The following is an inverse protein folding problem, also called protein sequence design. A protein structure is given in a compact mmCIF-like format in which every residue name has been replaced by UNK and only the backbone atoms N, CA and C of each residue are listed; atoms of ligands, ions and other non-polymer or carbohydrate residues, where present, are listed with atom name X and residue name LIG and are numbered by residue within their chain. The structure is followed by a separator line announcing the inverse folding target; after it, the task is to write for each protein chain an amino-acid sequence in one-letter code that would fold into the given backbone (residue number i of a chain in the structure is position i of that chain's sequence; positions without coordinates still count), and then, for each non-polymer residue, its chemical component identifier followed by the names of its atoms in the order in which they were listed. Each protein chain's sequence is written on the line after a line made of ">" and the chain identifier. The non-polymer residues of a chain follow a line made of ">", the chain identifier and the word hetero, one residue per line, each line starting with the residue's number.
data_IF_728001162485
#
_entry.id   IF_728001162485
#
_cell.length_a   1.000
_cell.length_b   1.000
_cell.length_c   1.000
_cell.angle_alpha   90.00
_cell.angle_beta   90.00
_cell.angle_gamma   90.00
#
_symmetry.space_group_name_H-M   'P 1'
#
loop_
_entity.id
_entity.type
_entity.pdbx_description
1 polymer ?
#
# COMPACT_ATOMS: atom_id res chain seq x y z
N UNK A 1 31.37 2.19 64.84
CA UNK A 1 30.62 1.08 63.75
C UNK A 1 30.01 1.76 62.68
N UNK A 2 30.43 1.63 61.54
CA UNK A 2 29.87 2.95 60.69
C UNK A 2 28.58 1.40 59.55
N UNK A 3 27.10 2.10 59.82
CA UNK A 3 26.83 1.45 58.51
C UNK A 3 26.44 2.40 57.76
N UNK A 4 26.74 2.19 56.22
CA UNK A 4 26.89 2.79 55.08
C UNK A 4 25.57 2.39 54.39
N UNK A 5 24.69 3.28 54.12
CA UNK A 5 23.71 2.69 53.27
C UNK A 5 23.85 3.03 51.81
N UNK A 6 24.46 1.64 51.34
CA UNK A 6 24.17 2.63 49.77
C UNK A 6 22.85 2.70 49.14
N UNK A 7 22.51 3.38 48.06
CA UNK A 7 21.35 3.44 47.54
C UNK A 7 21.67 2.96 45.95
N UNK A 8 21.26 2.08 45.83
CA UNK A 8 21.27 1.80 44.38
C UNK A 8 20.05 2.53 43.87
N UNK A 9 20.54 3.59 42.85
CA UNK A 9 20.00 4.30 42.12
C UNK A 9 20.04 3.20 40.55
N UNK A 10 19.34 2.92 40.37
CA UNK A 10 18.75 1.97 39.15
C UNK A 10 18.50 3.47 38.10
N UNK A 11 19.53 3.54 37.31
CA UNK A 11 18.99 4.17 35.96
C UNK A 11 18.33 3.24 35.01
N UNK A 12 17.25 3.49 34.97
CA UNK A 12 16.68 2.81 33.70
C UNK A 12 16.62 4.09 32.64
N UNK A 13 17.08 3.91 31.89
CA UNK A 13 17.17 4.35 30.25
C UNK A 13 16.48 3.90 29.59
N UNK A 14 15.08 4.48 29.74
CA UNK A 14 14.02 4.36 29.03
C UNK A 14 14.34 4.62 27.83
N UNK A 15 14.84 4.19 26.86
CA UNK A 15 14.91 4.58 25.22
C UNK A 15 13.89 5.04 24.95
N UNK A 16 13.41 6.42 25.03
CA UNK A 16 12.38 6.98 24.50
C UNK A 16 11.60 6.74 22.97
N UNK A 17 10.85 6.08 22.25
CA UNK A 17 11.10 6.49 20.92
C UNK A 17 11.17 7.95 20.53
N UNK A 18 12.09 7.95 19.48
CA UNK A 18 11.83 9.15 18.74
C UNK A 18 10.71 9.72 18.03
N UNK A 19 10.18 10.02 19.07
CA UNK A 19 8.08 10.58 18.36
C UNK A 19 8.70 12.00 18.17
N UNK A 20 8.86 12.56 16.44
CA UNK A 20 9.17 13.46 16.27
C UNK A 20 7.62 14.49 15.76
N UNK A 21 7.59 15.81 15.62
CA UNK A 21 6.47 16.19 15.04
C UNK A 21 6.48 16.16 13.49
N UNK A 22 5.33 15.77 13.10
CA UNK A 22 5.71 15.64 11.26
C UNK A 22 6.28 16.58 10.24
N UNK A 23 6.54 17.90 11.70
CA UNK A 23 6.50 19.15 10.65
C UNK A 23 8.32 19.59 10.52
N UNK A 24 9.07 18.73 12.01
CA UNK A 24 10.43 18.76 11.78
C UNK A 24 11.23 17.89 10.71
N UNK A 25 12.57 18.69 10.81
CA UNK A 25 13.13 17.75 9.97
C UNK A 25 13.23 16.15 10.63
N UNK A 26 13.26 15.23 9.31
CA UNK A 26 13.62 13.74 9.58
C UNK A 26 15.01 13.30 10.46
N UNK A 27 15.35 12.35 10.91
CA UNK A 27 16.38 11.67 10.85
C UNK A 27 17.12 11.21 9.90
N UNK A 28 17.86 10.35 9.23
CA UNK A 28 18.17 10.10 8.30
C UNK A 28 17.98 8.45 8.42
N UNK A 29 18.00 7.75 7.05
CA UNK A 29 17.13 6.43 7.11
C UNK A 29 18.44 5.75 8.27
N UNK A 30 18.05 4.64 8.44
CA UNK A 30 18.23 3.74 9.72
C UNK A 30 19.16 2.62 8.08
N UNK A 31 18.74 2.13 7.08
CA UNK A 31 19.29 1.63 6.49
C UNK A 31 19.42 2.31 5.33
N UNK A 32 20.53 1.93 4.25
CA UNK A 32 20.55 2.59 3.28
C UNK A 32 19.83 2.05 1.85
N UNK A 33 19.27 2.91 1.44
CA UNK A 33 18.69 3.00 0.07
C UNK A 33 19.19 3.96 -0.89
N UNK A 34 18.38 4.19 -2.13
CA UNK A 34 18.90 4.87 -3.26
C UNK A 34 20.50 4.20 -3.78
N UNK A 35 20.90 3.21 -4.20
CA UNK A 35 21.93 2.83 -4.24
C UNK A 35 22.15 2.92 -5.67
N UNK A 36 20.87 2.17 -6.46
CA UNK A 36 20.82 2.80 -8.26
C UNK A 36 19.77 1.84 -8.45
N UNK A 37 19.29 2.46 -9.98
CA UNK A 37 18.18 1.98 -10.49
C UNK A 37 17.43 2.57 -11.51
N UNK A 38 16.53 1.64 -12.23
CA UNK A 38 16.07 2.71 -12.96
C UNK A 38 14.82 2.87 -12.55
N UNK A 39 13.96 3.78 -12.13
CA UNK A 39 12.80 4.09 -11.63
C UNK A 39 11.72 3.47 -12.41
N UNK A 40 10.60 2.64 -12.05
CA UNK A 40 9.30 2.29 -12.57
C UNK A 40 8.68 3.29 -13.50
N UNK A 41 7.86 3.32 -14.73
CA UNK A 41 6.95 4.20 -15.42
C UNK A 41 6.28 3.57 -16.07
N UNK A 42 5.02 4.60 -16.57
CA UNK A 42 4.02 3.64 -17.29
C UNK A 42 4.93 4.13 -19.03
N UNK A 43 4.47 2.95 -19.84
CA UNK A 43 5.12 2.68 -21.39
C UNK A 43 3.81 2.71 -22.13
N UNK A 44 3.45 3.40 -22.58
CA UNK A 44 1.70 3.48 -23.06
C UNK A 44 0.96 2.86 -22.11
N UNK A 45 0.15 1.82 -22.38
CA UNK A 45 -0.85 0.89 -21.15
C UNK A 45 0.05 0.05 -20.24
N UNK A 46 0.89 0.14 -20.38
CA UNK A 46 1.94 -1.41 -19.76
C UNK A 46 2.91 -0.23 -18.82
N UNK A 47 4.02 -0.86 -17.91
CA UNK A 47 4.86 -0.59 -17.27
C UNK A 47 6.31 -1.16 -17.85
N UNK A 48 7.22 0.02 -17.89
CA UNK A 48 8.53 -0.37 -18.16
C UNK A 48 8.97 -0.83 -16.28
N UNK A 49 9.51 -1.70 -16.12
CA UNK A 49 10.34 -1.99 -14.97
C UNK A 49 11.86 -2.87 -15.40
N UNK A 50 12.99 -2.07 -15.11
CA UNK A 50 14.07 -2.39 -15.20
C UNK A 50 14.25 -2.06 -16.56
N UNK A 51 14.28 -1.67 -17.46
CA UNK A 51 14.28 -1.38 -18.71
C UNK A 51 13.44 -1.75 -19.97
N UNK A 52 12.62 -3.06 -19.22
CA UNK A 52 11.67 -3.83 -19.86
C UNK A 52 10.03 -3.29 -19.62
N UNK A 53 9.75 -3.13 -21.04
CA UNK A 53 8.24 -3.18 -21.63
C UNK A 53 7.26 -4.38 -21.23
N UNK A 54 6.53 -4.63 -20.26
CA UNK A 54 6.22 -5.54 -20.09
C UNK A 54 4.77 -5.72 -19.36
N UNK A 55 4.18 -6.94 -19.30
CA UNK A 55 2.68 -7.12 -18.25
C UNK A 55 3.68 -7.94 -17.10
N UNK A 56 2.76 -7.77 -15.93
CA UNK A 56 3.37 -7.85 -14.44
C UNK A 56 2.73 -8.72 -13.92
N UNK A 57 2.71 -9.84 -12.83
CA UNK A 57 2.05 -9.99 -11.67
C UNK A 57 2.83 -10.19 -10.70
N UNK A 58 1.77 -9.13 -9.31
CA UNK A 58 2.42 -9.35 -8.14
C UNK A 58 1.71 -9.91 -7.27
N UNK A 59 0.98 -9.17 -5.99
CA UNK A 59 0.08 -9.84 -4.56
C UNK A 59 0.41 -8.51 -3.82
N UNK A 60 -0.08 -8.76 -2.65
CA UNK A 60 -0.32 -7.68 -1.47
C UNK A 60 0.41 -8.69 -0.10
N UNK A 61 1.25 -7.57 0.74
CA UNK A 61 1.97 -8.32 1.86
C UNK A 61 1.39 -6.77 2.59
N UNK A 62 0.48 -6.79 3.48
CA UNK A 62 0.31 -5.34 4.21
C UNK A 62 1.39 -5.30 5.17
N UNK A 63 1.50 -6.71 5.79
CA UNK A 63 2.15 -6.98 6.98
C UNK A 63 3.74 -6.56 7.11
N UNK A 64 3.82 -6.31 6.03
CA UNK A 64 5.47 -6.71 5.40
C UNK A 64 6.00 -4.82 6.19
N UNK A 65 6.01 -4.13 6.46
CA UNK A 65 6.24 -3.00 7.33
C UNK A 65 6.14 -3.03 8.59
N UNK A 66 5.36 -4.21 8.71
CA UNK A 66 4.74 -4.43 10.76
C UNK A 66 5.68 -5.82 11.45
N UNK A 67 6.52 -6.00 10.41
CA UNK A 67 7.64 -6.79 10.84
C UNK A 67 8.52 -6.62 11.72
N UNK A 68 8.89 -6.75 12.51
CA UNK A 68 10.05 -6.35 13.59
C UNK A 68 11.71 -7.07 13.33
N UNK A 69 11.16 -8.19 12.75
CA UNK A 69 12.34 -9.06 12.50
C UNK A 69 12.89 -8.99 11.10
N UNK A 70 14.47 -8.49 10.69
CA UNK A 70 14.96 -8.59 9.87
C UNK A 70 15.02 -9.76 8.83
N UNK A 71 15.02 -10.82 8.93
CA UNK A 71 15.15 -12.09 8.11
C UNK A 71 13.33 -12.51 7.71
N UNK A 72 12.54 -12.19 8.18
CA UNK A 72 11.41 -12.72 8.21
C UNK A 72 10.99 -11.81 7.00
N UNK A 73 11.39 -10.20 6.64
CA UNK A 73 11.09 -9.33 5.54
C UNK A 73 12.14 -9.67 4.43
N UNK A 74 13.05 -10.22 4.57
CA UNK A 74 14.29 -11.15 3.72
C UNK A 74 13.71 -12.02 3.53
N UNK A 75 13.04 -12.98 3.89
CA UNK A 75 12.00 -14.50 3.28
C UNK A 75 11.15 -13.85 2.66
N UNK A 76 10.45 -13.30 2.66
CA UNK A 76 9.13 -12.77 2.33
C UNK A 76 9.14 -12.47 0.86
N UNK A 77 10.46 -11.33 0.84
CA UNK A 77 11.09 -10.38 -0.56
C UNK A 77 11.39 -11.49 -1.50
N UNK A 78 12.45 -12.58 -0.76
CA UNK A 78 12.97 -13.73 -1.26
C UNK A 78 11.74 -14.46 -2.15
N UNK A 79 10.86 -15.04 -1.55
CA UNK A 79 9.80 -15.55 -1.69
C UNK A 79 8.92 -14.68 -3.16
N UNK A 80 8.41 -13.50 -2.72
CA UNK A 80 8.05 -12.84 -3.54
C UNK A 80 8.95 -12.65 -5.02
N UNK A 81 10.21 -12.58 -4.83
CA UNK A 81 11.04 -12.67 -6.31
C UNK A 81 11.08 -13.94 -6.88
N UNK A 82 11.40 -15.00 -6.24
CA UNK A 82 11.22 -16.30 -6.49
C UNK A 82 10.31 -16.48 -7.39
N UNK A 83 8.90 -15.73 -7.01
CA UNK A 83 7.56 -16.42 -7.94
C UNK A 83 8.06 -15.60 -9.08
N UNK A 84 8.26 -14.55 -9.17
CA UNK A 84 8.83 -14.17 -10.51
C UNK A 84 7.61 -12.53 -10.18
N UNK A 85 7.45 -12.05 -9.30
CA UNK A 85 6.92 -10.87 -8.80
C UNK A 85 7.61 -10.06 -9.08
N UNK A 86 7.17 -8.51 -9.47
CA UNK A 86 7.73 -7.39 -10.04
C UNK A 86 7.50 -6.35 -8.72
N UNK A 87 6.16 -6.69 -8.34
CA UNK A 87 5.25 -6.00 -7.95
C UNK A 87 4.72 -5.94 -6.34
N UNK A 88 4.95 -5.56 -5.14
CA UNK A 88 4.21 -6.00 -4.23
C UNK A 88 3.99 -4.41 -3.42
N UNK A 89 2.58 -4.86 -3.27
CA UNK A 89 1.86 -3.63 -2.36
C UNK A 89 2.00 -3.66 -0.59
N UNK A 90 2.15 -2.90 0.08
CA UNK A 90 2.77 -3.24 1.16
C UNK A 90 1.84 -1.80 2.18
N UNK A 91 1.54 -1.42 3.05
CA UNK A 91 1.18 -0.54 4.12
C UNK A 91 2.30 0.21 4.49
N UNK A 92 2.20 1.42 3.71
CA UNK A 92 3.07 2.70 3.95
C UNK A 92 2.32 3.59 5.38
N UNK A 93 1.75 2.66 6.12
CA UNK A 93 0.69 3.55 7.07
C UNK A 93 0.54 2.36 8.11
N UNK A 94 0.54 3.22 9.84
CA UNK A 94 0.13 3.06 10.85
C UNK A 94 -0.40 3.80 12.01
N UNK A 95 -1.29 3.92 11.53
CA UNK A 95 -2.04 5.09 12.65
C UNK A 95 -2.76 4.65 13.76
N UNK A 96 -2.23 5.31 14.80
CA UNK A 96 -2.63 5.24 16.02
C UNK A 96 -3.02 6.84 16.95
N UNK A 97 -3.95 6.74 17.85
CA UNK A 97 -4.10 8.02 18.55
C UNK A 97 -3.48 7.60 20.04
N UNK A 98 -2.85 6.69 20.44
CA UNK A 98 -1.92 6.82 21.49
C UNK A 98 -0.96 5.18 21.46
N UNK A 99 0.40 5.52 21.24
CA UNK A 99 1.17 4.31 21.41
C UNK A 99 0.79 2.81 21.94
N UNK A 100 0.91 2.10 21.05
CA UNK A 100 0.34 0.90 22.13
C UNK A 100 1.18 0.22 22.84
N UNK A 101 0.04 -0.63 23.71
CA UNK A 101 1.01 -1.54 24.28
C UNK A 101 2.54 -2.19 24.51
N UNK A 102 3.07 -2.08 25.33
CA UNK A 102 4.53 -2.47 25.57
C UNK A 102 4.46 -3.97 25.05
N UNK A 103 3.09 -4.67 25.54
CA UNK A 103 3.39 -6.05 25.27
C UNK A 103 2.95 -6.57 23.83
N UNK A 104 2.29 -6.01 22.98
CA UNK A 104 1.93 -6.12 21.80
C UNK A 104 3.34 -6.85 21.33
N UNK A 105 3.09 -7.69 20.30
CA UNK A 105 3.73 -8.68 19.49
C UNK A 105 3.42 -7.92 18.03
N UNK A 106 4.30 -9.08 16.75
CA UNK A 106 4.17 -8.58 15.53
C UNK A 106 3.11 -8.94 15.00
N UNK A 107 2.19 -8.66 14.08
CA UNK A 107 2.57 -7.48 13.38
C UNK A 107 2.16 -5.98 14.42
N UNK A 108 1.37 -6.13 15.75
CA UNK A 108 0.46 -4.86 16.18
C UNK A 108 1.24 -3.95 17.00
N UNK A 109 2.89 -4.17 17.22
CA UNK A 109 3.71 -4.09 17.81
C UNK A 109 4.19 -2.60 17.40
N UNK A 110 3.96 -2.85 15.66
CA UNK A 110 4.95 -1.81 14.69
C UNK A 110 3.91 -0.65 14.53
N UNK A 111 4.26 0.38 14.60
CA UNK A 111 3.49 1.56 14.30
C UNK A 111 4.20 3.21 13.97
N UNK A 112 3.61 3.99 12.80
CA UNK A 112 4.68 4.62 12.13
C UNK A 112 4.15 6.05 12.75
N UNK A 113 3.01 6.43 12.85
CA UNK A 113 2.13 7.79 13.09
C UNK A 113 1.40 8.08 14.22
N UNK A 114 1.62 8.59 15.58
CA UNK A 114 0.87 9.19 16.74
C UNK A 114 -0.55 10.53 15.91
N UNK A 115 -1.78 9.91 16.17
CA UNK A 115 -2.29 11.48 15.83
C UNK A 115 -2.97 11.71 17.00
N UNK A 116 -3.48 13.07 17.88
CA UNK A 116 -4.24 13.48 18.72
C UNK A 116 -4.54 14.92 18.78
N UNK A 117 -5.42 15.45 19.47
CA UNK A 117 -5.62 16.76 19.01
C UNK A 117 -4.35 17.76 19.03
N UNK A 118 -3.24 17.64 19.58
CA UNK A 118 -2.19 18.48 19.34
C UNK A 118 -1.65 18.54 18.01
N UNK A 119 -1.21 17.12 17.38
CA UNK A 119 -1.30 17.29 15.88
C UNK A 119 -0.93 15.81 15.45
N UNK A 120 0.29 15.62 14.59
CA UNK A 120 0.80 14.04 14.10
C UNK A 120 2.35 14.34 14.58
N UNK A 121 2.67 13.04 14.96
CA UNK A 121 3.50 12.94 15.67
C UNK A 121 4.58 11.60 14.53
N UNK A 122 5.29 11.32 14.37
CA UNK A 122 6.19 10.54 13.29
C UNK A 122 6.85 9.59 14.65
N UNK A 123 6.98 8.30 14.48
CA UNK A 123 7.42 7.12 15.25
C UNK A 123 8.58 6.59 13.91
N UNK A 124 10.18 7.61 14.66
CA UNK A 124 11.41 7.12 13.62
C UNK A 124 11.56 5.87 14.29
N UNK A 125 11.51 5.78 15.45
CA UNK A 125 12.09 4.54 16.10
C UNK A 125 12.16 3.32 15.57
N UNK A 126 13.23 2.41 16.26
CA UNK A 126 12.41 0.88 15.95
C UNK A 126 11.46 0.11 15.35
N UNK A 127 10.47 0.31 16.37
CA UNK A 127 8.99 -0.10 16.09
C UNK A 127 8.43 0.70 15.20
N UNK A 128 9.39 1.76 14.88
CA UNK A 128 8.92 2.73 13.64
C UNK A 128 9.14 2.89 12.12
N UNK A 129 9.42 4.05 11.98
CA UNK A 129 9.69 4.17 10.31
C UNK A 129 10.89 2.76 9.82
N UNK A 130 12.21 3.15 10.89
CA UNK A 130 12.96 1.98 10.97
C UNK A 130 12.90 0.34 10.82
N UNK A 131 11.45 -0.18 10.30
CA UNK A 131 11.01 -1.14 9.73
C UNK A 131 10.59 -1.06 8.43
N UNK A 132 10.28 0.24 8.09
CA UNK A 132 9.84 0.86 6.65
C UNK A 132 11.31 1.04 5.63
N UNK A 133 12.05 1.59 6.18
CA UNK A 133 13.41 1.77 6.34
C UNK A 133 14.03 0.25 5.55
N UNK A 134 13.97 -0.61 6.69
CA UNK A 134 14.46 -2.00 5.81
C UNK A 134 13.61 -2.71 5.18
N UNK A 135 12.55 -2.65 4.68
CA UNK A 135 11.40 -3.13 3.40
C UNK A 135 11.92 -2.35 2.76
N UNK A 136 12.50 -1.13 2.50
CA UNK A 136 12.47 -0.30 1.14
C UNK A 136 13.79 -1.45 1.06
N UNK A 137 14.86 -0.91 1.85
CA UNK A 137 16.82 -1.47 1.32
C UNK A 137 16.59 -2.83 1.31
N UNK A 138 15.66 -3.76 1.48
CA UNK A 138 15.35 -5.45 1.20
C UNK A 138 14.87 -5.24 -0.21
N UNK A 139 14.00 -4.68 -0.44
CA UNK A 139 12.91 -4.46 -2.20
C UNK A 139 14.10 -4.07 -2.66
N UNK A 140 14.95 -2.98 -2.44
CA UNK A 140 16.41 -3.36 -3.45
C UNK A 140 16.92 -4.15 -3.54
N UNK A 141 17.27 -4.47 -2.35
CA UNK A 141 18.25 -6.55 -3.01
C UNK A 141 17.67 -7.08 -3.44
N UNK A 142 16.39 -7.61 -2.92
CA UNK A 142 15.73 -8.04 -3.97
C UNK A 142 15.28 -8.24 -5.54
N UNK A 143 14.90 -6.65 -5.64
CA UNK A 143 14.74 -6.72 -7.15
C UNK A 143 12.68 -6.40 -7.17
N UNK A 144 12.44 -5.95 -5.61
CA UNK A 144 11.10 -5.77 -6.24
C UNK A 144 10.85 -4.33 -6.36
N UNK A 145 9.22 -3.91 -6.63
CA UNK A 145 9.28 -3.01 -6.75
C UNK A 145 7.56 -2.70 -5.92
N UNK A 146 7.72 -1.55 -4.86
CA UNK A 146 7.01 -1.69 -3.98
C UNK A 146 5.97 -0.22 -3.97
N UNK A 147 4.53 -0.68 -4.13
CA UNK A 147 3.32 0.24 -3.71
C UNK A 147 3.19 0.49 -2.60
N UNK A 148 3.54 1.47 -2.27
CA UNK A 148 3.33 1.97 -0.66
C UNK A 148 1.72 3.02 -0.47
N UNK A 149 1.20 3.05 0.15
CA UNK A 149 -0.34 3.47 0.63
C UNK A 149 0.32 4.30 1.65
N UNK A 150 -0.23 5.68 1.68
CA UNK A 150 -0.57 6.38 3.24
C UNK A 150 -1.52 6.32 4.13
N UNK A 151 -2.85 5.72 3.40
CA UNK A 151 -3.75 5.94 4.65
C UNK A 151 -4.61 4.52 4.45
N UNK A 152 -4.98 4.33 5.76
CA UNK A 152 -6.49 3.27 5.36
C UNK A 152 -7.96 4.39 5.05
N UNK A 153 -9.39 4.03 4.10
CA UNK A 153 -10.07 4.33 4.32
C UNK A 153 -10.42 3.33 5.68
N UNK A 154 -10.22 1.89 6.08
CA UNK A 154 -10.58 1.40 7.35
C UNK A 154 -10.29 1.59 8.40
N UNK A 155 -11.01 1.32 9.83
CA UNK A 155 -10.42 1.36 11.02
C UNK A 155 -8.79 0.48 10.98
N UNK A 156 -8.54 -0.82 10.27
CA UNK A 156 -7.20 -1.55 10.56
C UNK A 156 -6.17 -0.12 10.44
N UNK A 157 -5.69 -1.27 11.19
CA UNK A 157 -4.19 -0.11 11.51
C UNK A 157 -4.33 1.99 11.81
N UNK A 158 -5.29 1.97 12.09
CA UNK A 158 -6.23 3.48 12.55
C UNK A 158 -7.24 3.61 11.62
N UNK A 159 -6.32 4.19 10.05
CA UNK A 159 -6.19 4.68 8.71
C UNK A 159 -8.04 6.35 9.07
N UNK A 160 -8.69 6.05 8.40
CA UNK A 160 -8.90 7.58 8.37
C UNK A 160 -10.01 7.67 9.69
N UNK A 161 -10.07 6.39 10.97
CA UNK A 161 -10.80 6.41 12.19
C UNK A 161 -9.97 7.26 12.92
N UNK A 162 -8.65 7.21 12.77
CA UNK A 162 -7.49 7.89 13.47
C UNK A 162 -7.39 9.18 13.30
N UNK A 163 -7.23 9.33 12.76
CA UNK A 163 -7.65 10.72 12.00
C UNK A 163 -9.03 11.80 12.66
N UNK A 164 -10.08 10.92 12.33
CA UNK A 164 -11.33 11.65 12.91
C UNK A 164 -11.18 11.34 14.42
N UNK A 165 -10.83 10.81 14.69
CA UNK A 165 -10.61 10.83 16.50
C UNK A 165 -9.83 12.12 17.11
N UNK A 166 -8.99 12.28 16.11
CA UNK A 166 -8.23 12.97 16.61
C UNK A 166 -7.93 14.62 16.28
N UNK A 167 -9.26 15.03 15.22
CA UNK A 167 -9.08 16.31 14.64
C UNK A 167 -11.05 16.69 14.65
N UNK A 168 -11.85 16.08 14.72
CA UNK A 168 -12.84 15.96 14.53
C UNK A 168 -13.74 15.75 13.13
N UNK A 169 -13.07 15.11 11.94
CA UNK A 169 -13.48 15.06 11.18
C UNK A 169 -14.48 13.57 11.27
N UNK A 170 -14.90 13.05 10.18
CA UNK A 170 -15.69 11.60 9.94
C UNK A 170 -15.28 10.88 9.11
N UNK A 171 -15.42 10.00 8.78
CA UNK A 171 -15.08 9.16 7.50
C UNK A 171 -15.46 10.08 5.84
N UNK A 172 -16.38 10.89 5.67
CA UNK A 172 -16.50 11.60 4.73
C UNK A 172 -15.89 12.77 4.96
N UNK A 173 -15.90 13.69 5.61
CA UNK A 173 -15.72 14.75 6.39
C UNK A 173 -13.98 15.34 6.20
N UNK A 174 -13.29 14.05 6.18
CA UNK A 174 -11.56 13.76 6.17
C UNK A 174 -11.22 14.29 5.13
N UNK A 175 -11.67 14.09 3.90
CA UNK A 175 -11.33 14.81 2.71
C UNK A 175 -11.00 16.36 2.54
N UNK A 176 -12.04 16.95 3.26
CA UNK A 176 -12.12 18.48 2.86
C UNK A 176 -11.78 19.23 4.63
N UNK A 177 -11.46 18.25 6.00
CA UNK A 177 -11.33 18.61 6.75
C UNK A 177 -9.50 19.33 7.21
N UNK A 178 -9.65 20.78 7.71
CA UNK A 178 -8.35 21.29 7.06
C UNK A 178 -7.38 20.89 8.44
N UNK A 179 -7.43 20.29 9.12
CA UNK A 179 -6.82 20.32 10.49
C UNK A 179 -6.30 18.45 10.06
N UNK A 180 -7.03 17.59 9.44
CA UNK A 180 -6.83 15.96 9.04
C UNK A 180 -6.19 16.30 7.94
N UNK A 181 -6.47 16.99 6.68
CA UNK A 181 -5.75 16.81 5.23
C UNK A 181 -4.34 17.57 5.73
N UNK A 182 -3.92 18.53 7.01
CA UNK A 182 -2.95 19.15 7.12
C UNK A 182 -1.66 18.08 7.82
N UNK A 183 -2.70 17.03 8.96
CA UNK A 183 -1.77 15.90 9.14
C UNK A 183 -1.44 14.92 8.22
N UNK A 184 -2.40 14.69 7.61
CA UNK A 184 -2.23 13.27 6.18
C UNK A 184 -1.01 14.25 5.30
N UNK A 185 -1.07 14.95 4.98
CA UNK A 185 -0.17 15.53 3.90
C UNK A 185 1.68 15.71 4.55
N UNK A 186 1.36 15.85 5.90
CA UNK A 186 2.66 16.02 6.63
C UNK A 186 3.24 14.39 7.04
N UNK A 187 1.90 13.71 6.78
CA UNK A 187 2.31 12.14 6.86
C UNK A 187 3.13 11.76 5.25
N UNK A 188 2.69 11.81 4.40
CA UNK A 188 2.65 11.85 2.75
C UNK A 188 4.46 12.78 2.50
N UNK A 189 4.63 13.45 3.28
CA UNK A 189 5.53 14.41 2.99
C UNK A 189 6.62 13.39 3.69
N UNK A 190 6.59 13.09 4.97
CA UNK A 190 7.81 12.71 5.80
C UNK A 190 7.96 11.29 5.01
N UNK A 191 7.02 10.57 4.28
CA UNK A 191 7.06 8.81 3.79
C UNK A 191 7.94 9.45 2.27
N UNK A 192 7.29 10.06 1.32
CA UNK A 192 7.89 10.44 -0.09
C UNK A 192 9.05 11.25 0.13
N UNK A 193 9.61 12.18 1.02
CA UNK A 193 10.57 12.72 1.27
C UNK A 193 12.05 11.44 1.95
N UNK A 194 11.42 10.69 2.16
CA UNK A 194 12.46 9.38 2.82
C UNK A 194 12.70 8.44 1.73
N UNK A 195 12.08 8.51 1.36
CA UNK A 195 12.13 7.28 0.37
C UNK A 195 12.36 7.19 -1.42
N UNK A 196 11.99 8.64 -1.64
CA UNK A 196 11.94 9.03 -3.25
C UNK A 196 13.14 9.00 -3.65
N UNK A 197 14.17 8.23 -3.39
CA UNK A 197 16.09 8.50 -4.10
C UNK A 197 15.70 6.50 -3.75
N UNK A 198 14.60 5.55 -3.96
CA UNK A 198 15.07 4.81 -3.94
C UNK A 198 14.32 3.76 -5.08
N UNK A 199 14.84 3.06 -6.19
CA UNK A 199 14.40 2.98 -7.43
C UNK A 199 13.09 1.92 -6.67
N UNK A 200 13.35 1.37 -5.39
CA UNK A 200 12.48 0.04 -5.67
C UNK A 200 10.88 0.27 -5.19
N UNK A 201 10.68 1.68 -4.91
CA UNK A 201 9.20 2.39 -5.31
C UNK A 201 8.64 1.96 -6.73
N UNK A 202 7.60 1.34 -6.80
CA UNK A 202 7.08 1.16 -7.72
C UNK A 202 6.04 2.15 -7.85
N UNK A 203 5.37 2.50 -6.63
CA UNK A 203 4.33 3.40 -6.60
C UNK A 203 4.17 3.94 -5.63
N UNK A 204 3.33 5.70 -5.47
CA UNK A 204 3.05 6.61 -4.20
C UNK A 204 1.51 6.28 -4.01
N UNK A 205 0.71 5.52 -3.14
CA UNK A 205 -0.45 5.24 -3.56
C UNK A 205 -1.04 6.19 -2.64
N UNK A 206 -2.38 6.81 -2.57
CA UNK A 206 -3.30 7.99 -2.29
C UNK A 206 -3.43 7.62 -0.77
N UNK A 207 -4.31 5.98 -0.99
CA UNK A 207 -4.87 5.70 0.18
C UNK A 207 -5.57 4.18 -0.42
N UNK A 208 -5.48 3.19 0.78
CA UNK A 208 -6.22 1.81 1.02
C UNK A 208 -7.83 2.23 0.95
N UNK A 209 -8.24 2.17 -0.73
CA UNK A 209 -9.63 2.26 -1.28
C UNK A 209 -10.42 3.19 -0.50
N UNK A 210 -10.04 4.38 -1.00
CA UNK A 210 -10.59 5.40 -0.11
C UNK A 210 -12.18 5.52 -0.96
N UNK A 211 -12.75 5.77 0.49
CA UNK A 211 -14.68 5.75 -0.07
C UNK A 211 -15.19 7.75 0.69
N UNK A 212 -16.02 7.99 -0.04
CA UNK A 212 -16.66 8.63 0.76
C UNK A 212 -18.00 8.62 0.35
N UNK A 213 -18.57 7.90 1.23
CA UNK A 213 -20.53 7.09 0.86
C UNK A 213 -21.04 8.23 0.81
N UNK A 214 -22.33 8.47 -0.18
CA UNK A 214 -22.99 9.25 0.07
C UNK A 214 -22.75 10.66 -0.42
N UNK A 215 -21.21 10.76 -1.20
CA UNK A 215 -20.90 12.13 -1.29
C UNK A 215 -20.87 11.88 -2.86
N UNK A 216 -21.13 13.24 -3.54
CA UNK A 216 -20.58 13.16 -4.56
C UNK A 216 -19.43 13.29 -5.47
N UNK A 217 -18.86 12.23 -6.42
CA UNK A 217 -17.83 11.92 -6.76
C UNK A 217 -16.58 12.29 -6.98
N UNK A 218 -17.26 13.73 -7.18
CA UNK A 218 -16.32 14.81 -7.00
C UNK A 218 -14.95 15.55 -5.81
N UNK A 219 -15.79 15.13 -4.83
CA UNK A 219 -15.10 14.87 -3.60
C UNK A 219 -14.14 14.38 -3.23
N UNK A 220 -13.60 12.87 -4.22
CA UNK A 220 -12.52 12.19 -4.19
C UNK A 220 -11.57 12.91 -5.41
N UNK A 221 -12.25 13.06 -6.52
CA UNK A 221 -11.73 12.76 -7.21
C UNK A 221 -10.82 14.80 -7.57
N UNK A 222 -11.51 15.60 -6.64
CA UNK A 222 -11.00 16.87 -6.30
C UNK A 222 -9.79 16.52 -5.14
N UNK A 223 -9.76 15.73 -4.26
CA UNK A 223 -9.05 15.46 -3.15
C UNK A 223 -7.65 14.83 -3.71
N UNK A 224 -8.08 13.79 -4.89
CA UNK A 224 -7.29 13.07 -5.57
C UNK A 224 -6.07 13.54 -6.59
N UNK A 225 -6.54 15.21 -7.36
CA UNK A 225 -6.45 15.68 -7.73
C UNK A 225 -5.23 16.65 -6.93
N UNK A 226 -6.07 17.23 -6.31
CA UNK A 226 -4.95 17.77 -5.30
C UNK A 226 -3.63 17.13 -4.48
N UNK A 227 -4.49 15.95 -4.26
CA UNK A 227 -2.88 15.43 -3.18
C UNK A 227 -1.56 14.63 -4.51
N UNK A 228 -2.59 14.55 -5.02
CA UNK A 228 -1.22 13.91 -6.30
C UNK A 228 -0.26 14.63 -7.15
N UNK A 229 -0.76 16.17 -7.43
CA UNK A 229 -0.51 17.69 -7.67
C UNK A 229 1.09 17.10 -6.38
N UNK A 230 0.41 17.41 -5.45
CA UNK A 230 1.48 17.67 -3.90
C UNK A 230 2.65 16.69 -3.66
N UNK A 231 2.47 15.41 -4.09
CA UNK A 231 2.72 14.03 -4.57
C UNK A 231 4.19 14.48 -5.27
N UNK A 232 3.56 14.77 -6.26
CA UNK A 232 4.49 15.06 -7.62
C UNK A 232 5.20 16.02 -7.68
N UNK A 233 4.81 17.10 -6.84
CA UNK A 233 5.91 18.33 -6.39
C UNK A 233 7.11 17.82 -5.51
N UNK A 234 7.00 17.10 -4.61
CA UNK A 234 7.96 16.11 -3.45
C UNK A 234 9.07 15.19 -3.99
N UNK A 235 8.07 14.66 -5.48
CA UNK A 235 8.90 13.69 -6.51
C UNK A 235 8.08 13.37 -7.76
N UNK A 236 8.86 14.21 -8.87
CA UNK A 236 9.00 14.16 -10.27
C UNK A 236 9.06 12.38 -10.62
N UNK A 237 10.04 11.60 -10.01
CA UNK A 237 10.50 10.37 -10.73
C UNK A 237 9.44 8.79 -10.44
N UNK A 238 9.19 8.73 -9.49
CA UNK A 238 8.06 7.81 -9.28
C UNK A 238 6.46 8.13 -9.63
N UNK A 239 5.70 6.94 -9.85
CA UNK A 239 4.03 6.80 -10.32
C UNK A 239 3.47 6.80 -9.50
N UNK A 240 2.37 7.70 -8.81
CA UNK A 240 1.12 7.40 -8.36
C UNK A 240 0.17 7.30 -8.58
N UNK A 241 -0.82 7.11 -7.59
CA UNK A 241 -2.03 5.99 -8.16
C UNK A 241 -2.83 6.32 -7.07
N UNK A 242 -4.65 6.23 -7.29
CA UNK A 242 -5.21 6.37 -6.12
C UNK A 242 -5.41 5.24 -4.95
N UNK A 243 -5.94 4.29 -5.25
CA UNK A 243 -5.80 2.90 -4.47
C UNK A 243 -7.12 2.59 -4.02
N UNK A 244 -8.47 3.23 -5.44
CA UNK A 244 -9.88 2.98 -5.01
C UNK A 244 -9.96 1.80 -5.68
N UNK A 245 -10.93 1.40 -5.41
CA UNK A 245 -11.57 -0.10 -5.91
C UNK A 245 -12.25 -0.28 -7.43
N UNK A 246 -12.28 1.11 -8.00
CA UNK A 246 -13.01 1.23 -9.51
C UNK A 246 -14.62 1.30 -9.58
N UNK A 247 -15.22 1.73 -8.27
CA UNK A 247 -16.33 1.71 -8.41
C UNK A 247 -16.70 2.66 -9.66
N UNK A 248 -17.54 2.31 -10.16
CA UNK A 248 -18.38 3.37 -11.44
C UNK A 248 -19.69 3.98 -11.28
N UNK A 249 -20.16 4.94 -12.04
CA UNK A 249 -21.40 5.91 -11.87
C UNK A 249 -22.02 5.76 -13.01
N UNK A 250 -23.10 6.02 -13.23
CA UNK A 250 -24.31 5.30 -14.06
C UNK A 250 -24.68 6.81 -14.76
N UNK A 251 -23.95 7.83 -14.48
CA UNK A 251 -23.46 8.75 -15.74
C UNK A 251 -22.56 9.15 -16.31
N UNK A 252 -22.06 7.96 -16.04
CA UNK A 252 -21.03 7.60 -17.39
C UNK A 252 -21.54 6.71 -18.93
N UNK A 253 -22.95 6.31 -18.44
CA UNK A 253 -23.37 4.67 -19.32
C UNK A 253 -22.79 3.86 -19.35
N UNK A 254 -22.26 3.61 -18.06
CA UNK A 254 -21.64 2.25 -17.71
C UNK A 254 -21.83 1.47 -16.65
N UNK A 255 -22.70 0.29 -16.82
CA UNK A 255 -23.48 -0.63 -15.71
C UNK A 255 -24.96 -0.70 -16.14
N UNK A 256 -25.57 -1.35 -14.72
CA UNK A 256 -26.68 -1.38 -14.65
C UNK A 256 -27.55 -0.43 -13.30
N UNK A 257 -26.51 -0.28 -12.81
CA UNK A 257 -27.33 0.91 -11.63
C UNK A 257 -26.64 0.28 -10.40
N UNK A 258 -26.27 -1.00 -10.59
CA UNK A 258 -26.14 -2.02 -9.32
C UNK A 258 -25.44 -1.51 -8.44
N UNK A 259 -24.92 -1.86 -7.22
CA UNK A 259 -24.18 -1.48 -6.28
C UNK A 259 -22.48 -1.07 -7.08
N UNK A 260 -21.68 -1.47 -7.54
CA UNK A 260 -20.84 -1.61 -8.00
C UNK A 260 -20.59 -0.40 -8.86
N UNK A 261 -22.07 0.06 -9.30
CA UNK A 261 -22.23 1.11 -10.98
C UNK A 261 -22.96 2.26 -10.23
N UNK A 262 -23.38 2.69 -8.53
CA UNK A 262 -24.45 3.54 -8.41
C UNK A 262 -23.42 5.14 -8.27
N UNK A 263 -22.30 4.72 -8.08
CA UNK A 263 -21.61 6.43 -7.07
C UNK A 263 -22.27 6.19 -5.98
N UNK A 264 -22.32 5.26 -5.31
CA UNK A 264 -22.96 5.57 -3.61
C UNK A 264 -21.32 5.34 -3.04
N UNK A 265 -20.16 4.95 -2.83
CA UNK A 265 -19.30 5.17 -2.78
C UNK A 265 -18.32 6.16 -2.74
N UNK A 266 -18.97 7.11 -3.55
CA UNK A 266 -18.38 8.74 -4.24
C UNK A 266 -17.03 8.22 -4.29
N UNK A 267 -16.64 7.03 -5.35
CA UNK A 267 -15.85 6.87 -6.81
C UNK A 267 -16.37 6.94 -7.84
N UNK A 268 -15.26 7.40 -8.76
CA UNK A 268 -15.78 7.46 -9.97
C UNK A 268 -14.41 7.25 -11.30
N UNK A 269 -14.23 5.75 -10.86
CA UNK A 269 -13.61 5.51 -11.76
C UNK A 269 -12.74 6.01 -12.80
N UNK A 270 -14.37 6.21 -13.64
CA UNK A 270 -13.58 6.84 -15.46
C UNK A 270 -13.01 8.46 -15.40
N UNK A 271 -13.57 9.03 -14.10
CA UNK A 271 -13.19 10.79 -13.83
C UNK A 271 -11.72 10.61 -13.11
N UNK A 272 -11.45 9.81 -12.05
CA UNK A 272 -10.33 9.65 -11.51
C UNK A 272 -9.06 9.19 -12.43
N UNK A 273 -9.56 8.40 -13.74
CA UNK A 273 -8.21 7.87 -14.33
C UNK A 273 -7.90 9.30 -15.53
N UNK A 274 -8.67 10.00 -15.54
CA UNK A 274 -8.30 11.57 -16.23
C UNK A 274 -7.44 12.77 -15.39
N UNK A 275 -7.37 12.22 -14.20
CA UNK A 275 -6.30 13.12 -12.99
C UNK A 275 -4.66 13.16 -14.11
N UNK A 276 -4.32 14.04 -14.59
CA UNK A 276 -2.65 13.90 -15.34
C UNK A 276 -2.09 13.65 -14.62
N UNK A 277 -2.10 13.77 -13.17
CA UNK A 277 -0.81 13.48 -11.56
C UNK A 277 -1.28 12.21 -11.31
N UNK A 278 -1.90 11.15 -11.82
CA UNK A 278 -2.02 9.94 -11.61
C UNK A 278 -1.57 8.94 -12.80
N UNK A 279 -0.37 8.35 -12.59
CA UNK A 279 0.18 7.75 -13.85
C UNK A 279 -0.44 5.99 -14.41
N UNK A 280 -1.60 5.60 -13.45
CA UNK A 280 -2.56 4.28 -13.25
C UNK A 280 -3.48 4.35 -12.92
N UNK A 281 -4.08 3.80 -12.88
CA UNK A 281 -5.46 3.27 -12.00
C UNK A 281 -5.84 1.90 -11.73
N UNK A 282 -5.78 1.67 -10.17
CA UNK A 282 -6.25 0.74 -9.98
C UNK A 282 -8.09 -0.17 -9.87
N UNK A 283 -8.24 -1.35 -9.74
CA UNK A 283 -9.05 -1.63 -9.84
C UNK A 283 -9.42 -3.44 -8.58
N UNK A 284 -10.03 -3.62 -8.24
CA UNK A 284 -10.14 -5.05 -6.90
C UNK A 284 -11.31 -5.37 -7.74
N UNK A 285 -12.12 -5.61 -9.33
CA UNK A 285 -13.09 -6.06 -9.02
C UNK A 285 -13.32 -6.90 -10.48
N UNK A 286 -13.95 -7.90 -10.25
CA UNK A 286 -14.40 -9.07 -11.44
C UNK A 286 -14.64 -8.01 -12.89
N UNK A 287 -15.24 -7.12 -13.01
CA UNK A 287 -15.64 -6.35 -14.03
C UNK A 287 -13.92 -6.01 -14.53
N UNK A 288 -12.91 -6.79 -15.41
CA UNK A 288 -11.74 -6.42 -15.66
C UNK A 288 -11.47 -6.43 -17.03
N UNK A 289 -12.55 -6.34 -17.76
CA UNK A 289 -13.08 -6.22 -19.32
C UNK A 289 -13.73 -4.78 -19.35
N UNK A 290 -14.37 -4.17 -18.28
CA UNK A 290 -14.94 -2.93 -18.36
C UNK A 290 -13.74 -2.00 -17.79
N UNK A 291 -12.83 -2.00 -16.72
CA UNK A 291 -11.97 -1.21 -16.34
C UNK A 291 -10.85 -1.09 -17.45
N UNK A 292 -10.51 -2.44 -18.14
CA UNK A 292 -9.61 -2.86 -19.62
C UNK A 292 -10.50 -1.36 -20.36
N UNK A 293 -11.46 -1.60 -20.73
CA UNK A 293 -12.05 -0.89 -21.83
C UNK A 293 -11.64 0.92 -21.49
N UNK A 294 -12.20 1.33 -20.15
CA UNK A 294 -11.59 2.67 -19.56
C UNK A 294 -10.21 2.80 -19.77
N UNK A 295 -9.43 2.08 -19.51
CA UNK A 295 -7.78 2.05 -19.57
C UNK A 295 -7.57 2.42 -21.04
N UNK A 296 -8.24 1.76 -21.89
CA UNK A 296 -8.13 1.76 -23.55
C UNK A 296 -8.19 3.32 -24.06
N UNK A 297 -9.61 3.61 -23.37
CA UNK A 297 -9.91 5.29 -24.12
C UNK A 297 -9.04 6.32 -23.05
N UNK A 298 -8.56 6.07 -22.27
CA UNK A 298 -7.89 6.73 -21.28
C UNK A 298 -6.26 7.07 -21.76
N UNK A 299 -5.73 5.66 -22.24
CA UNK A 299 -4.52 5.75 -23.02
C UNK A 299 -3.76 5.05 -21.80
N UNK A 300 -4.57 5.44 -20.38
CA UNK A 300 -3.22 4.79 -19.14
C UNK A 300 -3.57 3.15 -18.88
N UNK A 301 -2.14 2.77 -18.40
CA UNK A 301 -2.05 1.05 -17.64
C UNK A 301 -3.38 1.30 -16.95
N UNK A 302 -4.31 0.17 -16.35
CA UNK A 302 -4.88 -0.24 -15.23
C UNK A 302 -4.24 -1.91 -14.74
N UNK A 303 -4.63 -1.69 -13.24
CA UNK A 303 -3.73 -2.75 -12.35
C UNK A 303 -5.36 -3.47 -11.73
N UNK A 304 -5.01 -4.26 -11.89
CA UNK A 304 -6.23 -5.27 -10.51
C UNK A 304 -5.27 -5.42 -9.87
N UNK A 305 -5.86 -4.80 -8.60
CA UNK A 305 -4.49 -4.30 -7.53
C UNK A 305 -4.86 -5.12 -6.60
N UNK A 306 -6.14 -5.18 -5.95
CA UNK A 306 -6.62 -6.39 -5.30
C UNK A 306 -7.26 -7.72 -5.57
N UNK A 307 -7.20 -8.67 -5.49
CA UNK A 307 -8.57 -9.74 -5.86
C UNK A 307 -8.22 -11.08 -4.92
N UNK A 308 -9.37 -11.46 -4.35
CA UNK A 308 -9.17 -12.77 -3.51
C UNK A 308 -10.90 -13.16 -3.26
N UNK A 309 -10.76 -15.32 -3.46
CA UNK A 309 -12.18 -15.44 -2.85
C UNK A 309 -11.98 -15.86 -1.27
N UNK A 310 -12.75 -15.92 -0.71
CA UNK A 310 -12.86 -16.33 0.71
C UNK A 310 -13.57 -17.75 0.92
N UNK A 311 -12.41 -18.64 -0.34
CA UNK A 311 -12.70 -19.88 -0.27
C UNK A 311 -11.12 -20.55 0.22
N UNK A 312 -10.92 -20.57 1.26
CA UNK A 312 -9.39 -21.31 1.81
C UNK A 312 -8.87 -22.87 1.58
N UNK A 313 -7.88 -22.44 0.64
CA UNK A 313 -7.44 -24.02 0.25
C UNK A 313 -7.88 -24.45 -0.74
N UNK A 314 -9.04 -23.42 -1.57
CA UNK A 314 -9.79 -24.21 -3.26
C UNK A 314 -10.01 -22.47 -3.51
N UNK A 315 -9.10 -21.19 -3.94
CA UNK A 315 -9.08 -20.48 -4.15
C UNK A 315 -9.34 -20.50 -6.01
N UNK A 316 -8.45 -21.35 -6.25
CA UNK A 316 -7.99 -21.46 -7.91
C UNK A 316 -9.35 -22.24 -8.72
N UNK A 317 -10.57 -22.48 -7.90
CA UNK A 317 -11.82 -22.13 -8.72
C UNK A 317 -12.45 -21.36 -9.18
N UNK A 318 -12.01 -20.08 -8.18
CA UNK A 318 -12.68 -19.01 -8.51
C UNK A 318 -11.39 -17.74 -9.53
N UNK A 319 -10.44 -17.63 -9.23
CA UNK A 319 -9.36 -16.81 -8.94
C UNK A 319 -8.90 -17.06 -10.38
N UNK A 320 -8.71 -18.29 -10.45
CA UNK A 320 -7.89 -18.65 -11.99
C UNK A 320 -9.12 -18.06 -13.83
N UNK A 321 -9.86 -18.67 -13.54
CA UNK A 321 -11.28 -17.72 -14.11
C UNK A 321 -10.90 -16.08 -14.37
N UNK A 322 -10.26 -15.44 -13.33
CA UNK A 322 -9.87 -14.10 -13.29
C UNK A 322 -8.85 -13.95 -13.93
N UNK A 323 -7.96 -14.47 -13.43
CA UNK A 323 -6.66 -14.27 -14.23
C UNK A 323 -6.36 -14.77 -15.52
N UNK A 324 -7.01 -15.76 -15.95
CA UNK A 324 -7.47 -15.92 -17.33
C UNK A 324 -7.76 -14.94 -18.38
N UNK A 325 -9.27 -14.54 -17.38
CA UNK A 325 -9.56 -12.85 -18.44
C UNK A 325 -8.32 -11.81 -17.73
N UNK A 326 -7.57 -11.53 -17.24
CA UNK A 326 -6.34 -10.58 -17.03
C UNK A 326 -5.31 -11.32 -18.48
N UNK A 327 -5.26 -12.37 -18.62
CA UNK A 327 -4.51 -13.01 -19.70
C UNK A 327 -4.93 -12.32 -21.19
N UNK A 328 -6.07 -12.48 -21.28
CA UNK A 328 -6.92 -12.01 -22.37
C UNK A 328 -6.93 -10.36 -22.39
N UNK A 329 -7.10 -9.83 -21.83
CA UNK A 329 -7.13 -7.89 -21.58
C UNK A 329 -5.80 -7.22 -21.51
N UNK A 330 -6.10 -6.07 -21.92
CA UNK A 330 -5.08 -4.76 -21.62
C UNK A 330 -4.75 -4.55 -20.54
N UNK A 331 -5.07 -5.04 -19.45
CA UNK A 331 -5.29 -5.04 -18.19
C UNK A 331 -3.63 -5.05 -17.38
N UNK A 332 -2.54 -4.14 -17.44
CA UNK A 332 -1.23 -3.97 -17.65
C UNK A 332 -0.38 -4.79 -16.35
N UNK A 333 -1.32 -5.07 -14.90
CA UNK A 333 -0.59 -5.73 -14.00
C UNK A 333 -1.95 -6.63 -13.12
N UNK A 334 -1.59 -6.92 -12.12
CA UNK A 334 -2.59 -7.95 -11.29
C UNK A 334 -1.86 -8.20 -10.20
N UNK A 335 -2.50 -8.17 -9.04
CA UNK A 335 -2.15 -8.61 -7.70
C UNK A 335 -2.79 -9.20 -7.10
N UNK A 336 -2.54 -10.70 -6.65
CA UNK A 336 -3.32 -11.66 -5.66
C UNK A 336 -3.87 -11.04 -4.14
N UNK A 337 -4.81 -10.38 -3.25
CA UNK A 337 -4.72 -10.78 -2.22
C UNK A 337 -4.94 -11.99 -1.60
N UNK A 338 -4.20 -12.90 -0.78
CA UNK A 338 -2.60 -11.71 -0.29
C UNK A 338 -1.67 -13.18 -0.37
N UNK A 339 -0.26 -12.76 -0.53
CA UNK A 339 1.02 -13.51 0.06
C UNK A 339 0.83 -13.87 1.08
N UNK A 340 1.20 -15.06 1.26
CA UNK A 340 1.30 -15.88 2.76
C UNK A 340 2.56 -16.68 2.40
N UNK A 341 3.20 -17.15 3.81
CA UNK A 341 4.48 -17.63 3.97
C UNK A 341 4.01 -18.45 4.67
N UNK A 342 4.82 -19.89 5.34
CA UNK A 342 4.99 -20.09 6.43
C UNK A 342 6.11 -20.56 7.18
N UNK A 343 7.08 -19.82 6.29
CA UNK A 343 8.65 -19.49 6.92
C UNK A 343 8.71 -18.09 7.68
N UNK A 344 7.69 -18.04 8.12
CA UNK A 344 7.74 -16.44 9.10
C UNK A 344 8.26 -16.87 10.60
N UNK A 345 8.24 -15.86 11.21
CA UNK A 345 8.32 -16.36 12.70
C UNK A 345 7.15 -16.10 13.60
N UNK A 346 6.33 -15.02 12.32
CA UNK A 346 4.65 -15.10 12.70
C UNK A 346 3.87 -16.02 12.19
N UNK A 347 3.39 -16.67 12.36
CA UNK A 347 2.37 -17.71 11.93
C UNK A 347 1.73 -17.06 11.10
N UNK A 348 1.61 -17.43 9.57
CA UNK A 348 1.45 -16.63 8.67
C UNK A 348 -0.17 -16.53 8.42
N UNK A 349 -1.49 -16.75 9.07
CA UNK A 349 -2.75 -17.15 9.66
C UNK A 349 -2.43 -15.85 10.71
N UNK A 350 -1.77 -15.65 11.33
CA UNK A 350 -2.28 -13.97 12.00
C UNK A 350 -1.79 -12.95 11.37
N UNK A 351 -0.95 -13.27 10.37
CA UNK A 351 -0.38 -12.12 8.91
C UNK A 351 -1.78 -12.23 8.33
N UNK A 352 -2.09 -13.25 7.62
CA UNK A 352 -3.10 -13.24 6.41
C UNK A 352 -4.58 -13.49 7.04
N UNK A 353 -5.50 -13.42 6.06
CA UNK A 353 -6.81 -13.91 6.08
C UNK A 353 -7.53 -14.35 5.23
N UNK A 354 -8.78 -15.13 5.19
CA UNK A 354 -9.33 -16.37 4.26
C UNK A 354 -9.06 -16.21 2.85
N UNK A 355 -8.70 -15.27 2.53
CA UNK A 355 -7.74 -15.36 0.99
C UNK A 355 -6.85 -15.37 0.78
N UNK A 356 -5.57 -15.82 1.48
CA UNK A 356 -4.26 -16.10 1.67
C UNK A 356 -3.91 -17.08 0.69
N UNK A 357 -2.81 -16.92 0.14
CA UNK A 357 -2.06 -17.87 -0.71
C UNK A 357 -0.74 -18.17 -0.31
N UNK A 358 -0.84 -19.32 0.49
CA UNK A 358 1.02 -19.60 0.98
C UNK A 358 1.41 -20.03 -0.31
N UNK A 359 2.93 -19.69 -0.05
CA UNK A 359 4.09 -19.65 -0.63
C UNK A 359 4.42 -21.44 -0.53
N UNK A 360 4.41 -22.38 -1.71
CA UNK A 360 4.69 -23.45 -1.36
C UNK A 360 3.27 -24.47 -1.90
N UNK A 361 2.24 -24.13 -1.34
CA UNK A 361 1.34 -24.53 -1.39
C UNK A 361 0.62 -24.98 -3.34
N UNK A 362 -0.05 -26.16 -3.23
CA UNK A 362 -0.41 -26.17 -4.15
C UNK A 362 -1.18 -25.41 -5.41
N UNK A 363 -2.28 -24.56 -5.10
CA UNK A 363 -2.42 -23.64 -5.23
C UNK A 363 -2.02 -22.30 -5.25
N UNK A 364 -0.73 -22.16 -4.62
CA UNK A 364 0.50 -21.16 -5.31
C UNK A 364 1.12 -21.33 -6.54
N UNK A 365 1.31 -22.91 -6.54
CA UNK A 365 2.19 -23.03 -8.36
C UNK A 365 1.64 -22.71 -8.94
N UNK A 366 0.08 -22.31 -9.38
CA UNK A 366 -0.59 -22.25 -10.05
C UNK A 366 -1.36 -21.01 -10.28
N UNK A 367 -1.62 -20.25 -8.70
CA UNK A 367 -2.36 -18.98 -9.07
C UNK A 367 -0.84 -17.68 -9.33
N UNK A 368 -0.11 -18.44 -8.46
CA UNK A 368 1.33 -17.63 -8.46
C UNK A 368 2.00 -17.48 -9.47
N UNK A 369 2.99 -18.79 -9.00
CA UNK A 369 3.86 -19.25 -10.42
C UNK A 369 3.80 -19.25 -11.28
N UNK A 370 2.63 -19.99 -11.97
CA UNK A 370 2.05 -20.32 -13.28
C UNK A 370 1.41 -18.75 -13.87
N UNK A 371 0.83 -17.97 -13.06
CA UNK A 371 -0.24 -17.19 -13.77
C UNK A 371 0.99 -15.90 -14.09
N UNK A 372 2.06 -15.54 -12.89
CA UNK A 372 3.40 -14.78 -13.20
C UNK A 372 4.31 -14.77 -14.57
N UNK A 373 4.77 -16.10 -14.71
CA UNK A 373 5.13 -16.79 -15.99
C UNK A 373 4.75 -16.35 -17.18
N UNK A 374 3.28 -16.47 -17.31
CA UNK A 374 2.15 -16.27 -18.43
C UNK A 374 1.77 -14.84 -18.58
N UNK A 375 1.73 -13.96 -17.30
CA UNK A 375 2.08 -12.44 -17.99
C UNK A 375 3.09 -11.88 -18.46
N UNK A 376 4.49 -12.37 -18.06
CA UNK A 376 5.46 -12.21 -18.51
C UNK A 376 5.54 -12.76 -20.41
N UNK A 377 4.58 -13.79 -20.82
CA UNK A 377 4.98 -14.25 -22.15
C UNK A 377 3.86 -13.28 -22.70
N UNK A 378 2.77 -12.87 -22.33
CA UNK A 378 1.84 -11.75 -22.74
C UNK A 378 2.55 -10.57 -24.25
N UNK A 379 2.12 -10.49 -24.81
CA UNK A 379 2.72 -9.78 -26.35
C UNK A 379 2.38 -8.39 -25.99
N UNK A 380 3.60 -7.68 -26.48
CA UNK A 380 3.58 -6.00 -25.33
C UNK A 380 3.04 -5.18 -26.98
#
# INVERSE_FOLDING_TARGET
>A
MKYSITSLLSLTLAASAAVISSSSQQPPCKYPIGKSGNFAKPAGRLFNIDGKVQYFAGSNAWWLGHLSKNSDVDTALKQVAATGYKILRVWGFGDVNTPPPATNTDPNKVYFQILNSTGSYINYGADGLERLDYVVSAAEKFGVGLVLNFVNNWGDYGGIQAYSTAFGSNATTFYTDAKAQKAYRNYVRTIVTRYKKSPAIFSWELGNEPRCKGCPSSVITNWATDVSKYIKSLDSKHMVTLGDEGWLVPGDGIGDGSYAYSGVEGIDFAANLKIKTLDYAPSTSEWIKQHDAIGKKSGKPVVLEEYGAPFPGNHTGVEKPWQDAVLKSGIAADQIWQFGSHDQSVPGETLGDVNTIFYGDAEYEVLGKQHARAMLRKRV
#
